data_IF_315921291697
#
_entry.id   IF_315921291697
#
_cell.length_a   1.000
_cell.length_b   1.000
_cell.length_c   1.000
_cell.angle_alpha   90.00
_cell.angle_beta   90.00
_cell.angle_gamma   90.00
#
_symmetry.space_group_name_H-M   'P 1'
#
loop_
_entity.id
_entity.type
_entity.pdbx_description
1 polymer ?
#
# COMPACT_ATOMS: atom_id res chain seq x y z
N UNK A 1 -47.29 -65.49 67.81
CA UNK A 1 -46.87 -65.83 68.95
C UNK A 1 -45.16 -65.08 67.98
N UNK A 2 -45.28 -64.07 68.21
CA UNK A 2 -44.22 -63.23 68.99
C UNK A 2 -42.73 -63.24 68.55
N UNK A 3 -41.99 -62.37 67.86
CA UNK A 3 -40.78 -62.42 68.00
C UNK A 3 -39.38 -62.73 68.61
N UNK A 4 -38.30 -63.09 68.45
CA UNK A 4 -37.04 -62.57 68.75
C UNK A 4 -35.98 -62.99 67.26
N UNK A 5 -35.41 -61.61 66.61
CA UNK A 5 -34.07 -61.46 67.34
C UNK A 5 -33.00 -61.76 66.70
N UNK A 6 -32.41 -61.03 65.58
CA UNK A 6 -30.99 -60.94 66.01
C UNK A 6 -30.49 -60.11 64.29
N UNK A 7 -29.67 -59.00 64.39
CA UNK A 7 -28.73 -58.12 63.47
C UNK A 7 -27.52 -59.36 63.74
N UNK A 8 -26.42 -59.03 62.63
CA UNK A 8 -26.43 -58.06 61.74
C UNK A 8 -25.87 -57.86 60.56
N UNK A 9 -25.65 -57.03 59.38
CA UNK A 9 -24.68 -56.60 58.15
C UNK A 9 -24.53 -57.78 57.36
N UNK A 10 -24.40 -57.25 55.99
CA UNK A 10 -23.93 -57.16 55.24
C UNK A 10 -23.51 -56.36 53.50
N UNK A 11 -22.70 -55.17 53.37
CA UNK A 11 -22.43 -55.04 52.02
C UNK A 11 -23.35 -54.53 51.04
N UNK A 12 -23.34 -53.42 50.53
CA UNK A 12 -24.23 -52.54 49.46
C UNK A 12 -22.94 -53.03 48.25
N UNK A 13 -22.50 -53.55 48.09
CA UNK A 13 -21.59 -53.41 46.48
C UNK A 13 -22.22 -52.45 45.68
N UNK A 14 -21.28 -51.10 45.80
CA UNK A 14 -21.07 -50.12 44.94
C UNK A 14 -20.47 -50.28 43.87
N UNK A 15 -20.38 -51.68 42.33
CA UNK A 15 -20.03 -51.52 41.58
C UNK A 15 -19.46 -50.12 40.88
N UNK A 16 -18.71 -49.15 40.86
CA UNK A 16 -18.20 -48.43 40.19
C UNK A 16 -17.78 -48.70 39.24
N UNK A 17 -18.27 -49.27 37.73
CA UNK A 17 -17.41 -48.79 36.49
C UNK A 17 -17.38 -47.24 36.02
N UNK A 18 -15.88 -47.29 36.71
CA UNK A 18 -14.88 -46.20 36.23
C UNK A 18 -14.76 -46.92 34.84
N UNK A 19 -15.12 -46.61 33.78
CA UNK A 19 -14.33 -46.88 32.51
C UNK A 19 -13.98 -45.68 32.39
N UNK A 20 -12.47 -45.25 32.56
CA UNK A 20 -11.72 -44.39 32.43
C UNK A 20 -11.00 -44.80 30.74
N UNK A 21 -11.92 -44.22 30.15
CA UNK A 21 -11.32 -44.07 28.34
C UNK A 21 -9.78 -43.84 28.71
N UNK A 22 -9.46 -44.55 27.99
CA UNK A 22 -7.55 -44.34 27.63
C UNK A 22 -7.62 -42.42 27.48
N UNK A 23 -7.04 -42.28 28.37
CA UNK A 23 -6.00 -40.95 27.90
C UNK A 23 -5.34 -41.17 26.60
N UNK A 24 -5.46 -40.88 25.92
CA UNK A 24 -4.79 -40.83 24.46
C UNK A 24 -3.92 -39.73 24.56
N UNK A 25 -2.65 -39.86 25.10
CA UNK A 25 -1.58 -38.55 25.66
C UNK A 25 -1.46 -38.04 23.80
N UNK A 26 -2.49 -37.29 23.61
CA UNK A 26 -2.11 -36.45 22.71
C UNK A 26 -1.14 -35.24 22.69
N UNK A 27 -0.03 -35.14 21.66
CA UNK A 27 0.92 -34.42 22.01
C UNK A 27 0.55 -33.04 22.21
N UNK A 28 0.86 -31.99 23.13
CA UNK A 28 -0.06 -30.68 22.77
C UNK A 28 0.37 -29.97 21.32
N UNK A 29 0.95 -30.37 20.64
CA UNK A 29 1.46 -29.93 19.31
C UNK A 29 0.34 -30.40 18.45
N UNK A 30 -0.18 -31.81 18.81
CA UNK A 30 -1.59 -32.33 17.97
C UNK A 30 -2.58 -31.72 18.12
N UNK A 31 -2.58 -31.43 19.37
CA UNK A 31 -3.84 -30.59 20.04
C UNK A 31 -4.42 -29.72 19.42
N UNK A 32 -3.02 -28.68 19.51
CA UNK A 32 -3.09 -27.25 18.93
C UNK A 32 -3.58 -27.30 17.18
N UNK A 33 -3.08 -28.48 16.52
CA UNK A 33 -3.46 -28.30 15.11
C UNK A 33 -5.42 -29.07 14.92
N UNK A 34 -5.49 -29.58 15.89
CA UNK A 34 -7.18 -29.81 16.19
C UNK A 34 -7.64 -28.92 16.38
N UNK A 35 -7.44 -28.02 17.20
CA UNK A 35 -7.97 -26.44 17.99
C UNK A 35 -7.92 -25.82 16.34
N UNK A 36 -6.61 -25.69 15.72
CA UNK A 36 -6.18 -24.61 14.60
C UNK A 36 -7.74 -24.84 13.19
N UNK A 37 -7.78 -26.35 13.21
CA UNK A 37 -8.78 -27.22 11.93
C UNK A 37 -9.67 -26.22 12.51
N UNK A 38 -10.23 -26.45 13.58
CA UNK A 38 -11.75 -26.47 14.35
C UNK A 38 -11.63 -24.17 14.49
N UNK A 39 -10.62 -23.81 13.37
CA UNK A 39 -10.66 -22.60 13.97
C UNK A 39 -10.76 -21.63 15.40
N UNK A 40 -10.54 -22.51 16.66
CA UNK A 40 -10.17 -22.03 17.87
C UNK A 40 -8.73 -21.76 17.92
N UNK A 41 -8.34 -20.47 17.49
CA UNK A 41 -7.30 -20.11 17.58
C UNK A 41 -6.71 -19.77 19.03
N UNK A 42 -7.58 -19.74 20.27
CA UNK A 42 -7.13 -19.00 21.31
C UNK A 42 -7.04 -20.47 22.35
N UNK A 43 -7.60 -21.81 21.83
CA UNK A 43 -7.36 -22.86 22.72
C UNK A 43 -5.86 -23.21 22.13
N UNK A 44 -5.88 -23.27 20.69
CA UNK A 44 -4.58 -23.82 20.04
C UNK A 44 -3.27 -23.29 20.36
N UNK A 45 -3.33 -21.94 20.41
CA UNK A 45 -2.11 -21.00 21.38
C UNK A 45 -2.04 -21.37 22.33
N UNK A 46 -3.07 -21.54 23.55
CA UNK A 46 -2.95 -22.61 24.72
C UNK A 46 -1.98 -23.75 24.91
N UNK A 47 -2.45 -24.45 23.63
CA UNK A 47 -1.08 -25.69 23.52
C UNK A 47 0.14 -25.47 23.03
N UNK A 48 0.13 -23.99 22.01
CA UNK A 48 1.41 -24.15 21.73
C UNK A 48 2.30 -23.41 22.81
N UNK A 49 1.99 -22.23 23.74
CA UNK A 49 2.23 -22.20 25.05
C UNK A 49 2.91 -23.08 26.25
N UNK A 50 2.10 -23.93 26.06
CA UNK A 50 1.77 -25.12 26.86
C UNK A 50 3.34 -26.40 26.32
N UNK A 51 3.37 -26.31 25.32
CA UNK A 51 4.16 -27.07 23.98
C UNK A 51 5.89 -26.00 24.41
N UNK A 52 6.24 -25.01 24.18
CA UNK A 52 7.34 -24.22 24.18
C UNK A 52 7.85 -24.25 25.86
N UNK A 53 6.71 -24.08 26.75
CA UNK A 53 6.86 -23.97 28.51
C UNK A 53 7.56 -25.30 28.87
N UNK A 54 7.04 -26.45 28.24
CA UNK A 54 7.65 -27.62 28.88
C UNK A 54 8.56 -28.47 27.77
N UNK A 55 8.87 -28.12 26.57
CA UNK A 55 10.12 -28.69 26.18
C UNK A 55 11.11 -27.57 26.24
N UNK A 56 12.64 -28.31 26.18
CA UNK A 56 13.43 -27.49 26.31
C UNK A 56 13.84 -26.35 24.89
N UNK A 57 14.52 -25.85 24.86
CA UNK A 57 14.39 -24.85 23.59
C UNK A 57 15.77 -25.29 22.33
N UNK A 58 16.24 -26.25 23.27
CA UNK A 58 17.20 -26.39 22.29
C UNK A 58 16.23 -27.73 21.69
N UNK A 59 15.34 -28.20 21.52
CA UNK A 59 14.78 -29.48 21.36
C UNK A 59 13.42 -29.26 20.32
N UNK A 60 12.99 -27.50 20.69
CA UNK A 60 12.06 -27.09 19.64
C UNK A 60 12.58 -26.70 18.34
N UNK A 61 12.08 -27.22 16.98
CA UNK A 61 12.47 -26.78 15.96
C UNK A 61 12.67 -25.27 15.79
N UNK A 62 12.81 -24.73 14.93
CA UNK A 62 12.41 -23.10 14.16
C UNK A 62 11.28 -23.52 13.51
N UNK A 63 11.35 -24.69 12.38
CA UNK A 63 9.37 -25.20 12.23
C UNK A 63 8.37 -24.92 12.81
N UNK A 64 8.72 -25.31 14.39
CA UNK A 64 7.57 -25.58 15.28
C UNK A 64 7.36 -24.10 15.84
N UNK A 65 8.26 -23.19 16.15
CA UNK A 65 8.26 -21.87 16.38
C UNK A 65 7.59 -21.30 15.22
N UNK A 66 7.91 -21.26 14.19
CA UNK A 66 7.47 -20.72 12.87
C UNK A 66 5.44 -20.94 13.00
N UNK A 67 5.12 -21.90 13.10
CA UNK A 67 4.14 -22.62 13.65
C UNK A 67 3.15 -22.11 14.39
N UNK A 68 3.77 -21.84 15.35
CA UNK A 68 3.24 -21.34 16.89
C UNK A 68 3.20 -19.73 16.85
N UNK A 69 4.05 -18.97 16.15
CA UNK A 69 3.91 -17.52 15.72
C UNK A 69 2.94 -17.09 14.84
N UNK A 70 2.67 -18.01 13.85
CA UNK A 70 1.44 -17.51 12.36
C UNK A 70 0.75 -17.96 13.34
N UNK A 71 -0.05 -18.99 13.57
CA UNK A 71 -1.61 -19.26 14.91
C UNK A 71 -1.37 -17.98 15.92
N UNK A 72 0.01 -17.49 16.67
CA UNK A 72 -0.50 -16.56 17.52
C UNK A 72 -0.89 -15.41 17.47
N UNK A 73 -0.32 -15.55 15.81
CA UNK A 73 -0.92 -13.76 15.16
C UNK A 73 -2.65 -14.34 14.83
N UNK A 74 -2.78 -15.16 14.45
CA UNK A 74 -4.06 -15.46 14.07
C UNK A 74 -4.90 -15.82 15.61
N UNK A 75 -4.65 -15.77 16.52
CA UNK A 75 -5.41 -15.29 17.45
C UNK A 75 -4.59 -13.84 18.13
N UNK A 76 -4.39 -13.12 17.63
CA UNK A 76 -3.95 -11.63 17.85
C UNK A 76 -2.96 -11.47 18.94
N UNK A 77 -2.27 -12.55 19.13
CA UNK A 77 -1.24 -11.98 20.15
C UNK A 77 0.41 -12.02 19.48
N UNK A 78 0.06 -10.66 18.63
CA UNK A 78 1.63 -9.94 17.61
C UNK A 78 2.82 -10.60 18.64
N UNK A 79 2.91 -10.14 20.19
CA UNK A 79 3.67 -9.81 21.01
C UNK A 79 4.30 -11.32 20.64
N UNK A 80 3.53 -12.26 21.36
CA UNK A 80 4.40 -14.16 21.25
C UNK A 80 4.82 -14.36 19.59
N UNK A 81 4.00 -14.19 18.72
CA UNK A 81 4.17 -13.68 17.08
C UNK A 81 5.31 -13.74 16.76
N UNK A 82 5.75 -12.06 16.91
CA UNK A 82 7.40 -12.24 16.76
C UNK A 82 8.34 -12.49 18.03
N UNK A 83 8.40 -12.65 19.13
CA UNK A 83 8.74 -13.45 19.48
C UNK A 83 9.10 -14.60 19.62
N UNK A 84 8.30 -15.87 18.77
CA UNK A 84 8.66 -16.85 18.30
C UNK A 84 9.24 -17.03 17.14
N UNK A 85 8.64 -16.23 16.23
CA UNK A 85 9.15 -15.95 14.69
C UNK A 85 10.68 -15.66 14.79
N UNK A 86 11.42 -14.73 15.74
CA UNK A 86 12.49 -14.30 16.28
C UNK A 86 13.31 -16.17 16.97
N UNK A 87 12.76 -16.53 17.38
CA UNK A 87 13.52 -18.01 17.91
C UNK A 87 13.66 -19.16 16.37
N UNK A 88 12.36 -18.95 15.48
CA UNK A 88 12.94 -19.44 14.25
C UNK A 88 13.55 -18.91 13.42
N UNK A 89 13.88 -18.30 13.25
CA UNK A 89 15.11 -17.32 12.96
C UNK A 89 16.52 -17.70 13.01
N UNK A 90 16.51 -17.58 14.75
CA UNK A 90 17.95 -17.93 15.44
C UNK A 90 17.78 -19.19 15.48
N UNK A 91 17.17 -20.60 14.80
CA UNK A 91 17.09 -21.83 14.52
C UNK A 91 17.55 -22.20 12.86
N UNK A 92 18.08 -20.81 11.67
CA UNK A 92 17.77 -20.72 11.26
C UNK A 92 16.79 -21.25 9.95
N UNK A 93 15.64 -21.46 10.35
CA UNK A 93 14.53 -21.70 10.08
C UNK A 93 13.80 -20.26 8.90
N UNK A 94 12.93 -20.26 7.69
CA UNK A 94 12.43 -19.42 7.00
C UNK A 94 11.53 -19.47 6.26
N UNK A 95 10.06 -19.63 5.96
CA UNK A 95 9.50 -19.66 5.17
C UNK A 95 8.64 -18.01 4.48
N UNK A 96 8.31 -18.22 3.24
CA UNK A 96 7.34 -17.16 2.86
C UNK A 96 6.49 -16.89 3.91
N UNK A 97 5.32 -17.45 4.22
CA UNK A 97 4.17 -16.97 5.20
C UNK A 97 4.92 -16.07 6.56
N UNK A 98 5.77 -16.72 7.04
CA UNK A 98 6.53 -16.15 8.25
C UNK A 98 6.68 -14.64 7.85
N UNK A 99 7.45 -14.44 6.66
CA UNK A 99 8.12 -12.75 6.41
C UNK A 99 6.57 -12.24 6.07
N UNK A 100 5.42 -12.54 5.47
CA UNK A 100 4.24 -11.90 5.12
C UNK A 100 3.68 -11.63 6.62
N UNK A 101 3.97 -12.65 7.94
CA UNK A 101 3.51 -12.44 8.97
C UNK A 101 3.66 -11.39 9.84
N UNK A 102 5.25 -11.43 9.72
CA UNK A 102 6.14 -10.09 10.11
C UNK A 102 5.94 -9.05 9.49
N UNK A 103 5.45 -8.56 7.95
CA UNK A 103 5.01 -7.28 7.89
C UNK A 103 3.90 -6.74 7.97
N UNK A 104 2.90 -7.89 7.80
CA UNK A 104 1.45 -7.13 8.74
C UNK A 104 1.57 -7.12 10.06
N UNK A 105 2.77 -8.09 11.14
CA UNK A 105 2.55 -7.12 12.33
C UNK A 105 2.90 -6.17 12.64
N UNK A 106 4.37 -5.71 11.77
CA UNK A 106 4.94 -4.65 11.58
C UNK A 106 4.14 -3.13 11.34
N UNK A 107 3.25 -3.66 9.85
CA UNK A 107 2.42 -2.62 9.34
C UNK A 107 1.65 -2.31 10.48
N UNK A 108 0.71 -3.27 11.01
CA UNK A 108 -0.61 -2.87 11.96
C UNK A 108 0.57 -1.94 13.69
N UNK A 109 1.87 -1.94 13.70
CA UNK A 109 2.22 -1.24 14.67
C UNK A 109 2.81 0.43 13.89
N UNK A 110 2.45 0.34 12.70
CA UNK A 110 3.30 1.89 11.77
C UNK A 110 4.65 2.00 11.99
N UNK A 111 5.47 0.75 11.80
CA UNK A 111 6.82 0.25 12.27
C UNK A 111 7.31 0.01 10.43
N UNK A 112 7.58 1.22 9.64
CA UNK A 112 7.79 0.41 8.51
C UNK A 112 8.85 0.53 8.27
N UNK A 113 10.44 0.45 8.82
CA UNK A 113 11.41 -0.22 8.87
C UNK A 113 11.72 -1.56 8.90
N UNK A 114 10.71 -2.41 9.88
CA UNK A 114 10.62 -3.59 10.18
C UNK A 114 9.47 -4.07 9.31
N UNK A 115 8.63 -3.67 8.60
CA UNK A 115 7.91 -3.93 7.66
C UNK A 115 8.93 -4.22 6.15
N UNK A 116 9.27 -3.05 5.84
CA UNK A 116 10.26 -2.85 4.83
C UNK A 116 11.16 -4.16 4.54
N UNK A 117 12.08 -4.49 5.97
CA UNK A 117 13.13 -5.29 6.33
C UNK A 117 12.51 -7.00 6.14
N UNK A 118 11.13 -6.65 6.87
CA UNK A 118 10.74 -7.99 6.85
C UNK A 118 10.29 -8.83 4.96
N UNK A 119 9.74 -7.84 4.32
CA UNK A 119 9.29 -7.80 3.02
C UNK A 119 10.37 -7.80 1.63
N UNK A 120 11.75 -7.50 2.19
CA UNK A 120 13.18 -7.66 1.08
C UNK A 120 13.45 -8.88 1.73
N UNK A 121 13.47 -8.91 2.78
CA UNK A 121 13.88 -10.59 3.23
C UNK A 121 12.68 -11.96 3.14
N UNK A 122 11.41 -11.64 2.73
CA UNK A 122 11.02 -12.20 1.82
C UNK A 122 11.41 -12.39 0.43
N UNK A 123 11.64 -11.30 -0.10
CA UNK A 123 12.18 -11.65 -1.56
C UNK A 123 13.29 -12.01 -1.70
N UNK A 124 14.08 -11.70 -0.99
CA UNK A 124 15.62 -12.41 -1.24
C UNK A 124 15.54 -13.80 -1.45
N UNK A 125 14.66 -14.14 -0.32
CA UNK A 125 14.80 -15.73 0.06
C UNK A 125 13.91 -16.79 -0.42
N UNK A 126 12.52 -15.88 -0.98
CA UNK A 126 11.81 -16.72 -1.81
C UNK A 126 11.28 -16.05 -3.06
N UNK A 127 11.55 -15.34 -3.67
CA UNK A 127 11.83 -14.82 -5.47
C UNK A 127 10.88 -13.53 -5.03
N UNK A 128 10.89 -13.10 -6.37
CA UNK A 128 10.20 -11.49 -6.38
C UNK A 128 9.11 -11.52 -7.37
N UNK A 129 8.67 -12.68 -7.21
CA UNK A 129 7.55 -13.37 -8.28
C UNK A 129 5.50 -12.74 -7.41
N UNK A 130 6.11 -13.03 -6.10
CA UNK A 130 4.81 -12.38 -5.24
C UNK A 130 4.35 -11.01 -5.33
N UNK A 131 3.21 -11.13 -6.20
CA UNK A 131 2.45 -10.18 -6.76
C UNK A 131 2.15 -9.01 -5.39
N UNK A 132 1.52 -9.36 -4.14
CA UNK A 132 0.84 -8.69 -2.80
C UNK A 132 2.25 -7.96 -2.27
N UNK A 133 3.38 -8.63 -2.24
CA UNK A 133 4.78 -8.36 -2.07
C UNK A 133 5.59 -7.51 -2.42
N UNK A 134 5.63 -7.88 -3.97
CA UNK A 134 5.85 -6.61 -4.82
C UNK A 134 5.01 -5.12 -4.66
N UNK A 135 3.61 -5.10 -4.67
CA UNK A 135 2.65 -4.24 -4.51
C UNK A 135 3.18 -3.41 -3.21
N UNK A 136 3.25 -4.27 -2.34
CA UNK A 136 3.75 -3.42 -0.71
C UNK A 136 4.62 -2.70 -0.78
N UNK A 137 6.03 -3.40 -1.54
CA UNK A 137 7.23 -2.90 -1.58
C UNK A 137 7.10 -1.74 -2.55
N UNK A 138 6.34 -1.52 -3.68
CA UNK A 138 6.19 -0.34 -4.23
C UNK A 138 5.74 0.33 -3.58
N UNK A 139 4.28 0.26 -2.88
CA UNK A 139 3.98 1.49 -2.04
C UNK A 139 5.25 2.22 -0.77
N UNK A 140 5.46 0.97 -0.36
CA UNK A 140 6.83 1.48 1.04
C UNK A 140 7.92 2.01 0.24
N UNK A 141 8.37 1.98 -0.95
CA UNK A 141 9.48 2.82 -1.94
C UNK A 141 9.37 4.03 -1.91
N UNK A 142 7.66 4.26 -2.10
CA UNK A 142 7.59 5.48 -2.47
C UNK A 142 6.93 6.25 -1.58
N UNK A 143 6.29 5.81 -0.59
CA UNK A 143 6.14 6.32 1.05
C UNK A 143 7.80 6.74 1.45
N UNK A 144 8.67 6.20 1.42
CA UNK A 144 9.95 6.74 2.05
C UNK A 144 10.89 7.55 1.12
N UNK A 145 10.36 7.48 -0.12
CA UNK A 145 11.00 8.64 -1.32
C UNK A 145 12.13 7.96 -1.86
N UNK A 146 12.45 6.86 -1.88
CA UNK A 146 13.10 5.65 -2.66
C UNK A 146 12.36 5.64 -4.24
N UNK A 147 12.57 6.68 -4.77
CA UNK A 147 11.88 6.35 -6.18
C UNK A 147 12.34 5.29 -7.42
N UNK A 148 13.33 5.69 -7.61
CA UNK A 148 14.34 4.20 -8.51
C UNK A 148 13.48 2.52 -7.77
N UNK A 149 13.77 2.55 -6.24
CA UNK A 149 13.23 1.28 -6.04
C UNK A 149 11.89 1.47 -6.10
N UNK A 150 11.03 2.12 -5.85
CA UNK A 150 9.69 2.21 -6.70
C UNK A 150 9.40 1.49 -7.71
N UNK A 151 10.20 2.80 -8.65
CA UNK A 151 10.24 2.36 -9.82
C UNK A 151 10.30 0.58 -10.82
N UNK A 152 11.30 0.34 -10.25
CA UNK A 152 11.84 -0.99 -10.03
C UNK A 152 10.82 -1.91 -9.61
N UNK A 153 10.32 -1.68 -8.44
CA UNK A 153 8.75 -3.13 -8.05
C UNK A 153 7.68 -2.08 -8.64
N UNK A 154 7.59 -1.33 -9.32
CA UNK A 154 6.17 -0.89 -10.22
C UNK A 154 6.63 -2.37 -11.36
N UNK A 155 7.44 -2.54 -11.48
CA UNK A 155 7.75 -3.68 -13.40
C UNK A 155 7.45 -4.66 -12.93
N UNK A 156 7.92 -5.28 -11.31
CA UNK A 156 7.29 -6.51 -10.62
C UNK A 156 5.95 -6.42 -10.48
N UNK A 157 4.95 -5.42 -10.33
CA UNK A 157 3.73 -5.88 -9.93
C UNK A 157 2.96 -6.46 -10.96
N UNK A 158 1.77 -7.31 -11.02
CA UNK A 158 0.71 -7.86 -11.64
C UNK A 158 -0.40 -6.92 -12.52
N UNK A 159 -0.31 -6.99 -13.54
CA UNK A 159 -1.53 -6.31 -14.38
C UNK A 159 -2.54 -5.63 -13.38
N UNK A 160 -3.10 -6.38 -12.72
CA UNK A 160 -4.55 -5.88 -11.73
C UNK A 160 -4.32 -4.89 -10.61
N UNK A 161 -2.97 -5.28 -10.41
CA UNK A 161 -2.37 -3.93 -9.19
C UNK A 161 -2.16 -2.85 -9.78
N UNK A 162 -1.15 -3.01 -10.82
CA UNK A 162 -0.96 -1.53 -11.84
C UNK A 162 -2.39 -0.54 -11.92
N UNK A 163 -3.21 -1.62 -11.94
CA UNK A 163 -4.80 -0.38 -12.57
C UNK A 163 -5.07 0.02 -11.38
N UNK A 164 -4.70 0.35 -10.08
CA UNK A 164 -6.08 0.41 -8.78
C UNK A 164 -5.69 1.80 -9.21
N UNK A 165 -6.10 3.17 -8.61
CA UNK A 165 -6.43 4.26 -8.70
C UNK A 165 -5.06 4.99 -7.59
N UNK A 166 -4.82 4.42 -6.50
CA UNK A 166 -4.19 4.38 -5.77
C UNK A 166 -2.25 4.63 -5.68
N UNK A 167 -2.46 3.00 -7.12
CA UNK A 167 -1.25 2.77 -7.20
C UNK A 167 -0.55 3.22 -8.47
N UNK A 168 -1.63 3.65 -9.45
CA UNK A 168 -1.69 4.68 -10.34
C UNK A 168 -0.80 5.86 -9.74
N UNK A 169 -1.85 6.71 -8.73
CA UNK A 169 -1.72 7.96 -8.32
C UNK A 169 -0.01 8.15 -7.94
N UNK A 170 0.18 6.81 -7.17
CA UNK A 170 1.73 6.48 -6.41
C UNK A 170 2.66 6.65 -7.79
N UNK A 171 2.37 6.00 -8.75
CA UNK A 171 3.43 5.80 -9.94
C UNK A 171 3.47 7.20 -10.51
N UNK A 172 2.62 8.00 -10.51
CA UNK A 172 2.15 9.17 -11.08
C UNK A 172 3.45 10.36 -10.05
N UNK A 173 3.70 9.91 -9.17
CA UNK A 173 4.33 11.04 -8.11
C UNK A 173 5.79 10.55 -7.99
N UNK A 174 5.95 9.18 -8.27
CA UNK A 174 7.18 8.68 -8.42
C UNK A 174 7.69 9.30 -9.84
N UNK A 175 7.32 9.12 -10.77
CA UNK A 175 7.71 9.75 -12.15
C UNK A 175 8.25 10.45 -12.27
N UNK A 176 7.07 11.86 -11.91
CA UNK A 176 7.39 13.25 -11.71
C UNK A 176 8.88 13.71 -10.92
N UNK A 177 9.21 12.93 -10.19
CA UNK A 177 9.99 13.00 -9.25
C UNK A 177 11.58 12.17 -9.76
N UNK A 178 11.36 11.34 -10.77
CA UNK A 178 12.21 11.06 -11.75
C UNK A 178 11.73 11.46 -12.67
N UNK A 179 11.43 12.92 -12.89
CA UNK A 179 11.21 13.44 -14.51
C UNK A 179 10.82 12.77 -15.76
N UNK A 180 10.37 10.96 -15.32
CA UNK A 180 9.54 10.83 -16.58
C UNK A 180 8.49 11.15 -17.07
N UNK A 181 8.27 12.58 -17.70
CA UNK A 181 7.34 13.01 -18.49
C UNK A 181 6.08 11.94 -18.99
N UNK A 182 7.32 11.82 -20.16
CA UNK A 182 6.16 11.05 -21.24
C UNK A 182 5.21 9.31 -20.37
N UNK A 183 6.09 8.97 -18.94
CA UNK A 183 4.90 8.47 -18.40
C UNK A 183 4.36 8.81 -17.61
N UNK A 184 4.68 10.43 -17.08
CA UNK A 184 3.45 10.82 -15.98
C UNK A 184 2.29 11.32 -17.20
N UNK A 185 2.28 11.92 -18.36
CA UNK A 185 1.59 11.88 -19.74
C UNK A 185 0.33 10.50 -19.34
N UNK A 186 1.10 9.12 -20.11
CA UNK A 186 0.08 7.96 -19.86
C UNK A 186 -0.24 7.28 -18.60
N UNK A 187 0.48 7.77 -17.62
CA UNK A 187 -0.24 7.47 -16.19
C UNK A 187 -1.40 8.42 -16.13
N UNK A 188 -1.05 10.04 -16.06
CA UNK A 188 -2.32 10.81 -15.65
C UNK A 188 -3.40 10.49 -16.83
N UNK A 189 -3.45 10.23 -17.75
CA UNK A 189 -4.36 10.08 -18.68
C UNK A 189 -4.97 8.52 -18.70
N UNK A 190 -4.42 7.53 -17.77
CA UNK A 190 -5.03 6.30 -17.26
C UNK A 190 -5.71 6.66 -16.21
N UNK A 191 -5.16 7.74 -15.05
CA UNK A 191 -6.02 7.92 -13.92
C UNK A 191 -7.29 8.44 -14.36
N UNK A 192 -7.35 9.82 -14.95
CA UNK A 192 -8.42 10.27 -15.67
C UNK A 192 -9.21 9.54 -15.88
N UNK A 193 -9.64 8.49 -17.01
CA UNK A 193 -10.23 7.45 -16.89
C UNK A 193 -10.71 6.32 -16.44
N UNK A 194 -10.17 6.88 -15.22
CA UNK A 194 -10.78 5.79 -14.05
C UNK A 194 -11.39 6.69 -13.11
N UNK A 195 -10.67 7.80 -12.64
CA UNK A 195 -11.64 8.97 -11.63
C UNK A 195 -11.33 10.61 -12.75
N UNK A 196 -12.28 10.48 -13.53
CA UNK A 196 -12.33 12.18 -13.70
C UNK A 196 -11.81 13.05 -13.17
N UNK A 197 -12.39 13.27 -12.24
CA UNK A 197 -11.78 14.01 -11.08
C UNK A 197 -10.76 14.06 -9.76
N UNK A 198 -10.04 13.13 -10.35
CA UNK A 198 -8.73 13.14 -9.77
C UNK A 198 -7.36 14.20 -10.09
N UNK A 199 -7.26 15.05 -8.74
CA UNK A 199 -6.58 15.90 -8.69
C UNK A 199 -5.00 16.05 -9.19
N UNK A 200 -4.39 14.95 -8.54
CA UNK A 200 -2.93 15.09 -9.09
C UNK A 200 -2.86 14.57 -10.66
N UNK A 201 -4.02 14.14 -11.30
CA UNK A 201 -3.75 14.13 -13.00
C UNK A 201 -4.24 15.18 -13.64
N UNK A 202 -4.75 15.68 -13.15
CA UNK A 202 -6.14 17.22 -13.78
C UNK A 202 -4.71 18.20 -13.48
N UNK A 203 -3.91 18.49 -12.81
CA UNK A 203 -2.77 19.13 -11.64
C UNK A 203 -1.73 19.01 -13.29
N UNK A 204 -1.46 17.68 -13.16
CA UNK A 204 -0.67 17.07 -14.60
C UNK A 204 -0.59 18.22 -15.79
N UNK A 205 -1.77 17.29 -16.42
CA UNK A 205 -2.52 18.05 -17.54
C UNK A 205 -2.46 19.54 -17.49
N UNK A 206 -3.12 19.78 -16.74
CA UNK A 206 -3.10 21.14 -17.15
C UNK A 206 -1.84 21.75 -16.70
N UNK A 207 -0.79 21.74 -15.72
CA UNK A 207 0.78 22.24 -16.11
C UNK A 207 1.01 21.59 -17.45
N UNK A 208 1.16 20.62 -17.94
CA UNK A 208 2.10 20.08 -19.04
C UNK A 208 1.22 20.97 -20.02
N UNK A 209 0.31 21.04 -20.71
CA UNK A 209 -0.09 22.17 -21.55
C UNK A 209 -0.54 23.52 -21.10
N UNK A 210 -0.34 24.01 -20.08
CA UNK A 210 -0.23 25.74 -20.02
C UNK A 210 2.04 25.71 -20.43
N UNK A 211 2.63 25.25 -20.12
CA UNK A 211 4.02 25.06 -19.79
C UNK A 211 4.31 24.81 -21.75
N UNK A 212 3.88 23.60 -22.50
CA UNK A 212 3.87 23.75 -24.03
C UNK A 212 3.90 25.02 -24.28
N UNK A 213 2.27 25.77 -23.85
CA UNK A 213 1.66 26.86 -24.37
C UNK A 213 2.85 28.26 -24.49
N UNK A 214 2.97 28.33 -23.13
CA UNK A 214 4.10 29.44 -22.42
C UNK A 214 5.46 29.42 -23.27
N UNK A 215 6.25 28.16 -23.02
CA UNK A 215 7.53 27.70 -23.88
C UNK A 215 7.21 27.99 -25.54
N UNK A 216 6.14 27.94 -25.96
CA UNK A 216 6.18 28.28 -27.51
C UNK A 216 6.24 29.54 -27.69
N UNK A 217 5.21 30.70 -26.92
CA UNK A 217 5.33 31.83 -27.19
C UNK A 217 6.73 32.51 -26.54
N UNK A 218 7.08 32.39 -25.68
CA UNK A 218 8.46 32.68 -25.86
C UNK A 218 9.39 32.75 -26.66
N UNK A 219 9.88 31.33 -26.57
CA UNK A 219 10.88 31.15 -27.91
C UNK A 219 10.18 31.60 -29.37
N UNK A 220 9.18 32.29 -29.77
CA UNK A 220 8.48 32.47 -30.80
C UNK A 220 8.79 33.86 -30.65
N UNK A 221 8.24 34.80 -29.52
CA UNK A 221 8.35 35.98 -29.53
C UNK A 221 10.40 36.27 -29.48
N UNK A 222 10.88 35.87 -28.66
CA UNK A 222 11.95 36.00 -28.79
C UNK A 222 12.89 35.84 -30.50
N UNK A 223 12.47 34.99 -31.12
CA UNK A 223 12.78 35.00 -32.58
C UNK A 223 12.47 36.02 -33.51
N UNK A 224 11.20 36.41 -33.39
CA UNK A 224 10.66 37.39 -33.79
C UNK A 224 11.31 39.07 -33.66
N UNK A 225 11.67 39.14 -32.24
CA UNK A 225 12.76 40.01 -31.63
C UNK A 225 13.98 40.07 -32.55
N UNK A 226 14.74 39.34 -32.41
CA UNK A 226 15.78 38.77 -32.94
C UNK A 226 15.82 39.78 -34.55
N UNK A 227 14.94 39.69 -35.15
CA UNK A 227 14.68 39.45 -36.52
C UNK A 227 13.09 39.57 -37.20
N UNK A 228 13.16 41.11 -37.01
CA UNK A 228 11.58 41.63 -37.22
C UNK A 228 11.39 42.16 -38.55
N UNK A 229 11.12 41.48 -39.32
CA UNK A 229 10.56 41.10 -40.72
C UNK A 229 9.40 40.69 -41.00
N UNK A 230 8.55 41.38 -42.25
CA UNK A 230 7.29 40.40 -42.35
C UNK A 230 7.06 39.64 -42.62
N UNK A 231 8.04 38.83 -42.88
CA UNK A 231 7.92 36.75 -43.21
C UNK A 231 7.56 36.57 -41.32
N UNK A 232 8.78 36.72 -40.72
CA UNK A 232 9.10 37.07 -39.55
C UNK A 232 7.64 37.21 -38.25
N UNK A 233 6.84 37.94 -38.93
CA UNK A 233 5.90 38.58 -38.03
C UNK A 233 4.60 37.46 -38.78
N UNK A 234 4.45 37.17 -39.81
CA UNK A 234 3.74 36.33 -40.29
C UNK A 234 3.69 34.60 -39.38
N UNK A 235 5.18 34.54 -39.60
CA UNK A 235 5.20 33.07 -38.99
C UNK A 235 4.83 33.13 -37.58
N UNK A 236 5.35 34.19 -36.92
CA UNK A 236 4.63 34.24 -35.24
C UNK A 236 3.40 34.38 -35.50
N UNK A 237 2.60 35.08 -35.91
CA UNK A 237 1.35 34.45 -35.99
C UNK A 237 0.53 33.35 -36.03
N UNK A 238 1.51 32.06 -37.06
CA UNK A 238 0.85 31.30 -37.31
C UNK A 238 1.28 30.20 -35.77
N UNK A 239 2.13 30.42 -35.43
CA UNK A 239 2.71 29.92 -33.81
C UNK A 239 1.81 30.65 -32.92
N UNK A 240 1.60 31.65 -32.96
CA UNK A 240 0.29 32.02 -31.76
C UNK A 240 -0.76 31.49 -31.04
N UNK A 241 -1.22 30.69 -32.99
CA UNK A 241 -2.57 29.92 -33.55
C UNK A 241 -2.17 28.66 -32.24
N UNK A 242 -1.11 27.67 -32.19
CA UNK A 242 -0.68 26.91 -31.48
C UNK A 242 -0.29 26.95 -29.75
N UNK A 243 0.43 28.38 -29.46
CA UNK A 243 0.36 28.77 -28.70
C UNK A 243 -1.71 28.85 -27.85
N UNK A 244 -2.24 29.25 -28.87
CA UNK A 244 -3.40 29.44 -28.07
C UNK A 244 -4.21 28.05 -28.13
N UNK A 245 -3.99 27.25 -28.94
CA UNK A 245 -4.71 25.98 -28.92
C UNK A 245 -4.08 25.18 -27.63
N UNK A 246 -2.77 25.22 -27.38
CA UNK A 246 -2.18 24.61 -26.20
C UNK A 246 -2.79 25.26 -24.61
N UNK A 247 -3.19 26.37 -24.99
CA UNK A 247 -4.30 27.42 -23.59
C UNK A 247 -5.50 26.79 -23.45
N UNK A 248 -5.72 26.37 -24.58
CA UNK A 248 -7.18 26.14 -24.67
C UNK A 248 -7.30 24.64 -24.36
N UNK A 249 -6.27 23.58 -23.95
CA UNK A 249 -6.46 22.31 -23.35
C UNK A 249 -6.08 22.51 -22.14
N UNK A 250 -5.15 23.63 -21.78
CA UNK A 250 -4.93 23.52 -20.18
C UNK A 250 -6.15 24.05 -19.52
N UNK A 251 -7.07 24.99 -19.93
CA UNK A 251 -8.10 26.01 -19.40
C UNK A 251 -9.15 24.82 -18.88
N UNK A 252 -9.83 23.66 -19.66
CA UNK A 252 -10.55 22.89 -19.05
C UNK A 252 -9.93 22.21 -17.08
N UNK A 253 -8.70 21.76 -17.90
CA UNK A 253 -8.22 21.22 -16.47
C UNK A 253 -8.16 22.44 -14.94
N UNK A 254 -7.95 23.12 -15.71
CA UNK A 254 -7.50 24.57 -14.73
C UNK A 254 -9.08 24.75 -14.17
N UNK A 255 -9.73 24.97 -15.08
CA UNK A 255 -11.60 25.05 -14.38
C UNK A 255 -11.58 24.09 -13.52
N UNK A 256 -11.59 23.26 -13.71
CA UNK A 256 -11.83 21.48 -12.80
C UNK A 256 -10.91 21.98 -11.57
N UNK A 257 -9.61 22.56 -11.60
CA UNK A 257 -9.58 22.65 -10.59
C UNK A 257 -9.49 23.69 -9.36
N UNK A 258 -10.11 24.44 -10.57
CA UNK A 258 -10.72 25.99 -9.52
C UNK A 258 -11.86 25.66 -8.77
N UNK A 259 -12.82 24.26 -10.15
CA UNK A 259 -14.30 24.23 -8.96
C UNK A 259 -13.57 23.39 -8.12
N UNK A 260 -12.75 22.54 -8.05
CA UNK A 260 -12.17 21.48 -6.78
C UNK A 260 -11.72 22.53 -5.42
N UNK A 261 -10.69 23.18 -5.69
CA UNK A 261 -10.42 23.88 -4.61
C UNK A 261 -9.81 25.14 -5.64
N UNK A 262 -9.98 26.19 -5.12
CA UNK A 262 -10.32 27.52 -5.66
C UNK A 262 -8.94 27.85 -4.67
N UNK A 263 -7.37 28.52 -6.04
CA UNK A 263 -6.22 28.94 -4.69
C UNK A 263 -5.64 29.74 -5.64
N UNK A 264 -4.60 30.57 -4.99
CA UNK A 264 -3.77 31.36 -5.65
C UNK A 264 -2.86 30.86 -7.33
N UNK A 265 -2.47 29.32 -6.92
CA UNK A 265 -1.66 28.72 -7.58
C UNK A 265 -2.47 28.79 -9.12
N UNK A 266 -3.77 28.63 -9.38
CA UNK A 266 -4.43 28.51 -10.33
C UNK A 266 -4.79 29.73 -10.49
N UNK A 267 -5.15 30.97 -10.12
CA UNK A 267 -5.53 32.17 -10.59
C UNK A 267 -4.21 32.94 -11.13
N UNK A 268 -3.27 32.45 -11.03
CA UNK A 268 -1.66 32.92 -12.21
C UNK A 268 -2.04 32.41 -13.44
N UNK A 269 -2.42 31.32 -13.41
CA UNK A 269 -2.56 30.74 -14.44
C UNK A 269 -3.92 30.93 -15.26
N UNK A 270 -4.97 31.63 -14.74
CA UNK A 270 -5.70 32.19 -15.76
C UNK A 270 -5.75 33.62 -15.97
N UNK A 271 -4.81 34.14 -15.01
CA UNK A 271 -4.72 36.00 -15.82
C UNK A 271 -3.47 35.89 -16.72
N UNK A 272 -2.80 34.39 -16.76
CA UNK A 272 -1.92 34.66 -17.73
C UNK A 272 -2.43 34.23 -19.48
N UNK A 273 -3.36 33.28 -19.47
CA UNK A 273 -4.11 32.72 -20.46
C UNK A 273 -5.35 33.65 -21.12
N UNK A 274 -5.84 34.42 -19.94
CA UNK A 274 -6.78 35.46 -19.92
C UNK A 274 -6.28 36.28 -20.90
N UNK A 275 -5.63 36.69 -20.32
CA UNK A 275 -4.63 38.59 -20.83
C UNK A 275 -4.55 37.67 -22.44
N UNK A 276 -3.97 36.90 -22.90
CA UNK A 276 -3.81 36.31 -24.39
C UNK A 276 -5.18 36.53 -25.60
N UNK A 277 -6.22 35.79 -24.30
CA UNK A 277 -7.40 35.71 -24.84
C UNK A 277 -8.07 36.92 -25.19
N UNK A 278 -7.19 38.35 -24.83
CA UNK A 278 -8.28 39.60 -25.05
C UNK A 278 -9.72 39.47 -23.65
N UNK A 279 -9.53 38.71 -22.73
CA UNK A 279 -10.52 38.49 -21.81
C UNK A 279 -10.33 39.57 -20.52
N UNK A 280 -10.12 41.08 -20.49
CA UNK A 280 -9.80 41.49 -19.92
C UNK A 280 -10.58 42.03 -18.28
N UNK A 281 -12.14 41.57 -18.50
CA UNK A 281 -12.89 41.20 -17.32
C UNK A 281 -12.01 39.77 -16.67
N UNK A 282 -12.18 38.41 -17.11
CA UNK A 282 -11.41 37.75 -16.12
C UNK A 282 -10.40 37.70 -15.80
N UNK A 283 -9.47 38.40 -16.30
CA UNK A 283 -7.96 38.88 -16.09
C UNK A 283 -8.16 40.23 -14.81
N UNK A 284 -9.02 40.59 -14.29
CA UNK A 284 -9.50 41.75 -13.54
C UNK A 284 -9.76 41.08 -12.60
N UNK A 285 -10.58 39.88 -12.75
CA UNK A 285 -11.37 39.11 -12.16
C UNK A 285 -9.59 38.24 -10.81
N UNK A 286 -9.38 37.51 -11.67
CA UNK A 286 -8.23 36.77 -11.12
C UNK A 286 -7.10 37.08 -10.31
N UNK A 287 -6.58 38.39 -11.16
CA UNK A 287 -5.73 39.46 -10.75
C UNK A 287 -6.28 40.09 -8.84
N UNK A 288 -7.59 40.48 -9.09
CA UNK A 288 -8.16 40.80 -7.20
C UNK A 288 -7.42 39.43 -6.67
N UNK A 289 -8.24 37.71 -7.25
CA UNK A 289 -7.73 37.07 -6.28
C UNK A 289 -6.31 36.91 -6.19
N UNK A 290 -5.66 37.24 -6.50
CA UNK A 290 -4.19 37.03 -6.53
C UNK A 290 -3.57 38.24 -5.37
N UNK A 291 -4.71 39.09 -5.48
CA UNK A 291 -4.34 40.12 -4.13
C UNK A 291 -4.63 40.43 -2.97
N UNK A 292 -5.53 39.43 -2.99
CA UNK A 292 -6.38 39.30 -1.49
C UNK A 292 -5.17 38.51 -0.38
#
# INVERSE_FOLDING_TARGET
MRLNKLLPGLLFILLIYSCGAPKVLTNAKTEAETYETAGNYAAALAQWKSFVETTPLEQIAGADFAKAAKLAFKAGDSEAAKSWFDQARYKNFADAEMYQTLSEIYRSEGNLSKELSALESYSEKFGSENATVNERLFQMYAEISSWEKANEFWEKMNATAKQTENNLGTYLEVNKKLENNATCDSVATALLNLNPDQPEAIDWLAKKYYRAGQKRYEVEIEKYEQNKTRKQYAALLKELDLVTADFKKALPYLEKLWAQKPGKEYAGYFVNIYARFGDEEKVDFYQKYLSQ
#
